data_IF_019759966976
#
_entry.id   IF_019759966976
#
_cell.length_a   1.000
_cell.length_b   1.000
_cell.length_c   1.000
_cell.angle_alpha   90.00
_cell.angle_beta   90.00
_cell.angle_gamma   90.00
#
_symmetry.space_group_name_H-M   'P 1'
#
loop_
_entity.id
_entity.type
_entity.pdbx_description
1 polymer ?
#
# COMPACT_ATOMS: atom_id res chain seq x y z
N UNK A 1 6.84 28.89 14.46
CA UNK A 1 5.34 29.04 14.24
C UNK A 1 4.67 28.26 14.36
N UNK A 2 3.84 27.62 15.14
CA UNK A 2 3.01 26.63 15.26
C UNK A 2 1.84 26.42 14.70
N UNK A 3 1.62 26.19 13.94
CA UNK A 3 -0.31 26.16 13.13
C UNK A 3 -0.96 25.55 14.32
N UNK A 4 -2.13 25.84 14.57
CA UNK A 4 -3.17 25.23 15.31
C UNK A 4 -3.85 24.45 14.98
N UNK A 5 -3.34 23.39 13.94
CA UNK A 5 -4.51 22.36 13.11
C UNK A 5 -3.52 21.34 13.13
N UNK A 6 -4.01 20.20 14.12
CA UNK A 6 -3.08 19.42 13.91
C UNK A 6 -3.56 18.52 12.57
N UNK A 7 -3.17 18.28 11.37
CA UNK A 7 -3.20 17.82 9.90
C UNK A 7 -2.55 16.38 10.42
N UNK A 8 -4.04 15.47 10.50
CA UNK A 8 -3.48 14.00 10.35
C UNK A 8 -3.02 13.29 8.78
N UNK A 9 -1.98 13.61 8.02
CA UNK A 9 -2.04 13.33 7.18
C UNK A 9 -1.54 11.46 6.80
N UNK A 10 -2.71 11.47 5.73
CA UNK A 10 -2.99 9.95 5.87
C UNK A 10 -2.21 9.62 4.03
N UNK A 11 -1.79 8.76 3.76
CA UNK A 11 -1.30 8.19 2.49
C UNK A 11 -2.36 6.52 2.19
N UNK A 12 -3.09 6.86 1.22
CA UNK A 12 -4.34 5.95 0.86
C UNK A 12 -3.95 5.14 -0.63
N UNK A 13 -3.73 3.75 -0.76
CA UNK A 13 -3.74 3.36 -2.08
C UNK A 13 -5.17 2.87 -2.06
N UNK A 14 -5.14 2.22 -4.04
CA UNK A 14 -6.52 1.54 -4.69
C UNK A 14 -5.28 0.56 -4.88
N UNK A 15 -5.84 -0.92 -5.02
CA UNK A 15 -5.58 -1.66 -5.57
C UNK A 15 -6.02 -3.18 -5.20
N UNK A 16 -5.67 -4.27 -6.24
CA UNK A 16 -6.13 -5.87 -5.95
C UNK A 16 -5.25 -6.27 -5.80
N UNK A 17 -4.87 -7.18 -5.25
CA UNK A 17 -4.80 -8.53 -5.67
C UNK A 17 -4.92 -9.56 -6.04
N UNK A 18 -4.16 -10.36 -6.20
CA UNK A 18 -4.46 -11.69 -7.19
C UNK A 18 -4.03 -12.73 -5.87
N UNK A 19 -4.68 -13.91 -6.09
CA UNK A 19 -4.29 -15.30 -5.33
C UNK A 19 -2.24 -15.72 -5.46
N UNK A 20 -1.81 -15.81 -4.96
CA UNK A 20 -2.69 -16.47 -3.24
C UNK A 20 -2.11 -15.21 -2.34
N UNK A 21 -3.38 -14.61 -2.03
CA UNK A 21 -3.12 -13.49 -0.66
C UNK A 21 -3.03 -13.74 0.59
N UNK A 22 -2.81 -13.11 1.17
CA UNK A 22 -2.76 -11.45 1.14
C UNK A 22 -1.16 -11.30 0.12
N UNK A 23 -1.31 -10.35 -0.76
CA UNK A 23 -0.17 -9.37 -0.59
C UNK A 23 0.26 -8.24 0.13
N UNK A 24 1.42 -8.26 0.94
CA UNK A 24 1.56 -7.45 1.92
C UNK A 24 2.70 -6.43 1.54
N UNK A 25 2.71 -5.16 1.80
CA UNK A 25 3.42 -4.19 0.88
C UNK A 25 3.94 -3.22 2.72
N UNK A 26 5.22 -3.29 2.83
CA UNK A 26 6.11 -1.90 3.51
C UNK A 26 6.09 -1.02 2.83
N UNK A 27 5.39 0.09 3.79
CA UNK A 27 5.47 1.73 3.02
C UNK A 27 6.70 2.27 3.74
N UNK A 28 7.03 2.84 2.84
CA UNK A 28 8.54 4.22 3.33
C UNK A 28 8.46 5.12 3.01
N UNK A 29 8.48 6.49 4.03
CA UNK A 29 8.42 8.14 3.33
C UNK A 29 9.44 8.08 3.78
N UNK A 30 10.83 8.69 3.01
CA UNK A 30 12.31 9.25 3.02
C UNK A 30 13.10 8.25 3.27
N UNK A 31 12.84 6.99 3.16
CA UNK A 31 13.58 5.51 3.38
C UNK A 31 13.35 5.42 4.76
N UNK A 32 12.55 5.28 5.34
CA UNK A 32 12.13 5.49 6.59
C UNK A 32 10.72 4.44 6.59
N UNK A 33 10.81 3.62 7.27
CA UNK A 33 9.84 2.84 7.33
C UNK A 33 8.60 3.06 8.31
N UNK A 34 7.18 3.25 7.97
CA UNK A 34 6.22 4.14 8.41
C UNK A 34 4.93 3.49 8.83
N UNK A 35 4.85 2.16 8.32
CA UNK A 35 4.04 0.88 8.10
C UNK A 35 3.88 -0.19 7.14
N UNK A 36 2.64 -1.22 7.20
CA UNK A 36 3.14 -2.05 6.21
C UNK A 36 0.99 -2.19 6.11
N UNK A 37 0.96 -2.49 4.97
CA UNK A 37 -0.25 -2.61 4.30
C UNK A 37 -0.85 -3.91 3.61
N UNK A 38 -2.00 -4.28 3.77
CA UNK A 38 -2.51 -5.81 3.51
C UNK A 38 -3.48 -5.88 2.30
N UNK A 39 -3.48 -6.39 1.40
CA UNK A 39 -4.09 -6.17 0.16
C UNK A 39 -4.59 -7.74 0.27
N UNK A 40 -6.64 -8.19 0.34
CA UNK A 40 -6.88 -8.94 0.96
C UNK A 40 -7.51 -9.86 -0.40
N UNK A 41 -7.87 -9.25 -0.97
CA UNK A 41 -8.43 -9.46 -2.12
C UNK A 41 -7.83 -10.81 -2.91
N UNK A 42 -8.89 -12.17 -3.36
CA UNK A 42 -8.18 -12.71 -4.08
C UNK A 42 -9.40 -13.25 -4.95
N UNK A 43 -9.70 -12.27 -6.24
CA UNK A 43 -10.32 -12.30 -7.09
C UNK A 43 -9.24 -12.23 -8.43
N UNK A 44 -9.45 -12.95 -9.21
CA UNK A 44 -8.82 -13.75 -10.60
C UNK A 44 -9.39 -12.14 -11.25
N UNK A 45 -10.24 -11.96 -11.28
CA UNK A 45 -10.80 -11.15 -12.41
C UNK A 45 -10.33 -9.37 -11.69
N UNK A 46 -10.00 -8.76 -12.32
CA UNK A 46 -9.47 -6.99 -12.23
C UNK A 46 -11.16 -6.20 -12.36
N UNK A 47 -11.93 -6.37 -11.57
CA UNK A 47 -13.26 -5.30 -11.28
C UNK A 47 -12.63 -4.62 -10.36
N UNK A 48 -12.74 -3.59 -11.72
CA UNK A 48 -12.72 -1.73 -10.91
C UNK A 48 -13.68 -1.73 -10.36
N UNK A 49 -13.71 -1.71 -8.60
CA UNK A 49 -14.66 -1.51 -7.83
C UNK A 49 -14.47 -2.57 -6.75
N UNK A 50 -13.49 -2.16 -5.64
CA UNK A 50 -14.22 -1.79 -4.44
C UNK A 50 -12.35 -1.06 -3.95
N UNK A 51 -12.40 0.21 -3.63
CA UNK A 51 -11.52 1.01 -3.32
C UNK A 51 -11.79 -0.09 -1.29
N UNK A 52 -10.77 -1.12 -0.96
CA UNK A 52 -9.67 -0.84 0.33
C UNK A 52 -8.89 0.18 0.76
N UNK A 53 -9.68 1.59 1.25
CA UNK A 53 -8.72 2.82 1.22
C UNK A 53 -7.64 2.43 2.59
N UNK A 54 -6.41 2.16 2.07
CA UNK A 54 -5.34 1.45 3.37
C UNK A 54 -4.86 2.90 4.32
N UNK A 55 -5.00 3.04 4.98
CA UNK A 55 -4.64 4.22 6.00
C UNK A 55 -3.09 4.26 6.39
N UNK A 56 -2.08 4.72 5.79
CA UNK A 56 -1.33 4.73 7.20
C UNK A 56 -0.79 6.23 7.53
N UNK A 57 -0.93 6.38 8.81
CA UNK A 57 -0.59 7.60 9.69
C UNK A 57 0.76 7.96 9.33
N UNK A 58 0.93 9.37 8.30
CA UNK A 58 2.09 9.97 8.49
C UNK A 58 2.66 10.66 9.34
N UNK A 59 4.02 10.42 10.52
CA UNK A 59 4.47 11.59 11.41
C UNK A 59 4.09 12.93 11.21
N UNK A 60 3.98 13.45 12.22
CA UNK A 60 3.86 15.18 11.67
C UNK A 60 5.27 15.98 11.02
N UNK A 61 6.39 15.48 11.21
CA UNK A 61 7.57 15.30 10.72
C UNK A 61 7.54 15.76 9.24
N UNK A 62 6.83 14.73 8.52
CA UNK A 62 6.37 15.04 7.16
C UNK A 62 6.19 15.64 6.21
N UNK A 63 5.47 17.06 7.37
CA UNK A 63 4.96 18.35 7.23
C UNK A 63 5.09 18.85 6.00
N UNK A 64 4.54 19.37 4.82
CA UNK A 64 5.33 20.12 3.97
C UNK A 64 6.63 20.24 3.35
N UNK A 65 6.53 20.04 1.96
CA UNK A 65 7.43 19.68 0.62
C UNK A 65 7.07 18.49 0.13
N UNK A 66 8.51 17.75 -0.82
CA UNK A 66 8.46 16.53 -1.32
C UNK A 66 9.16 15.49 -0.49
N UNK A 67 8.97 14.57 -0.65
CA UNK A 67 8.78 13.34 -0.24
C UNK A 67 9.12 12.18 -0.87
N UNK A 68 9.75 11.91 -0.75
CA UNK A 68 10.00 9.95 -1.79
C UNK A 68 9.16 9.03 -0.95
N UNK A 69 8.35 8.33 -1.56
CA UNK A 69 7.29 7.12 -1.24
C UNK A 69 7.47 6.29 -2.15
N UNK A 70 8.09 5.33 -1.86
CA UNK A 70 7.97 3.92 -1.77
C UNK A 70 7.26 2.75 -0.73
N UNK A 71 6.71 1.48 -1.94
CA UNK A 71 6.39 0.28 -1.58
C UNK A 71 7.12 -1.08 -1.83
N UNK A 72 7.17 -1.57 -0.47
CA UNK A 72 7.71 -2.45 -0.69
C UNK A 72 7.32 -3.84 -0.70
N UNK A 73 6.97 -4.57 -1.88
CA UNK A 73 6.47 -6.27 -1.80
C UNK A 73 7.12 -7.20 -0.52
N UNK A 74 6.53 -6.98 0.85
CA UNK A 74 6.70 -7.72 2.01
C UNK A 74 7.14 -9.31 1.74
N UNK A 75 5.87 -9.79 0.93
CA UNK A 75 5.48 -11.24 1.06
C UNK A 75 5.61 -12.41 -0.10
N UNK A 76 6.57 -11.68 -0.65
CA UNK A 76 7.01 -12.39 -2.69
C UNK A 76 7.56 -13.77 -2.27
N UNK A 77 7.17 -14.42 -1.79
CA UNK A 77 7.28 -16.36 -1.41
C UNK A 77 6.71 -16.93 -2.35
N UNK A 78 7.17 -17.22 -3.26
CA UNK A 78 7.00 -18.36 -4.27
C UNK A 78 7.57 -19.64 -3.80
N UNK A 79 6.82 -20.55 -3.59
CA UNK A 79 7.04 -22.31 -3.32
C UNK A 79 6.42 -22.60 -4.50
N UNK A 80 6.91 -21.81 -5.79
CA UNK A 80 7.24 -22.65 -6.87
C UNK A 80 6.42 -24.05 -7.60
N UNK A 81 5.46 -24.89 -7.55
CA UNK A 81 5.70 -25.84 -8.62
C UNK A 81 5.49 -25.07 -9.59
N UNK A 82 6.72 -25.51 -10.65
CA UNK A 82 6.41 -24.45 -11.72
C UNK A 82 5.24 -25.03 -12.92
N UNK A 83 4.48 -25.96 -12.61
CA UNK A 83 3.24 -26.15 -13.23
C UNK A 83 2.28 -25.58 -13.01
N UNK A 84 1.73 -24.54 -11.75
CA UNK A 84 0.60 -24.24 -11.51
C UNK A 84 0.87 -21.99 -11.24
N UNK A 85 0.29 -21.76 -12.20
CA UNK A 85 0.58 -20.25 -12.48
C UNK A 85 -0.38 -19.48 -11.58
N UNK A 86 -1.17 -19.84 -10.71
CA UNK A 86 -1.84 -19.14 -9.21
C UNK A 86 -0.89 -19.19 -7.85
N UNK A 87 0.30 -19.37 -8.18
CA UNK A 87 1.05 -19.58 -6.98
C UNK A 87 2.02 -18.29 -6.86
N UNK A 88 2.02 -17.29 -7.96
CA UNK A 88 2.51 -16.04 -7.15
C UNK A 88 1.62 -15.28 -7.18
N UNK A 89 2.44 -14.49 -6.24
CA UNK A 89 1.38 -13.51 -5.06
C UNK A 89 1.37 -12.13 -6.79
N UNK A 90 0.34 -11.55 -7.26
CA UNK A 90 0.41 -10.80 -7.86
C UNK A 90 -0.43 -9.55 -7.25
N UNK A 91 0.07 -7.86 -7.70
CA UNK A 91 -0.80 -6.89 -6.77
C UNK A 91 -0.76 -6.25 -8.67
N UNK A 92 -1.82 -5.56 -8.42
CA UNK A 92 -2.43 -4.06 -9.56
C UNK A 92 -2.92 -2.54 -8.45
N UNK A 93 -1.90 -2.23 -8.27
CA UNK A 93 -2.18 -0.56 -7.97
C UNK A 93 -2.88 0.25 -8.97
N UNK A 94 -3.80 1.08 -8.79
CA UNK A 94 -4.54 1.15 -9.37
C UNK A 94 -4.29 2.82 -9.24
N UNK A 95 -4.35 3.26 -7.83
CA UNK A 95 -4.26 4.14 -7.35
C UNK A 95 -3.16 4.87 -6.34
N UNK A 96 -2.56 5.85 -5.55
CA UNK A 96 -1.84 6.42 -4.71
C UNK A 96 -2.53 7.65 -4.38
N UNK A 97 -2.67 8.17 -2.80
CA UNK A 97 -2.68 9.48 -2.90
C UNK A 97 -2.78 9.57 -1.09
N UNK A 98 -2.50 10.88 -1.12
CA UNK A 98 -2.43 11.69 0.44
C UNK A 98 -3.72 12.54 0.68
N UNK A 99 -3.95 12.09 1.76
CA UNK A 99 -5.14 12.77 2.39
C UNK A 99 -5.06 14.09 3.26
N UNK A 100 -5.30 14.69 4.12
CA UNK A 100 -5.01 15.93 5.27
C UNK A 100 -6.09 16.40 5.70
N UNK A 101 -6.86 16.12 6.69
CA UNK A 101 -7.84 16.59 7.19
C UNK A 101 -7.34 17.65 8.18
#
# INVERSE_FOLDING_TARGET
MQFPYKIDPRIWTLGLADKPGPVLANVYIDAQYVGQVSFNHNDNNHHLGIPAPLVVQMPNSYWGGTHSLALEFANDYCNCNPYDPDQDRNFYLDAIGVTAW
#
